data_IF_309064198538
#
_entry.id   IF_309064198538
#
_cell.length_a   1.000
_cell.length_b   1.000
_cell.length_c   1.000
_cell.angle_alpha   90.00
_cell.angle_beta   90.00
_cell.angle_gamma   90.00
#
_symmetry.space_group_name_H-M   'P 1'
#
loop_
_entity.id
_entity.type
_entity.pdbx_description
1 polymer ?
#
# COMPACT_ATOMS: atom_id res chain seq x y z
N UNK A 1 0.70 1.08 13.48
CA UNK A 1 0.17 -0.26 13.83
C UNK A 1 0.78 -0.86 12.34
N UNK A 2 -0.02 0.23 11.33
CA UNK A 2 0.63 -0.43 9.62
C UNK A 2 2.01 -0.73 9.78
N UNK A 3 2.44 0.22 10.42
CA UNK A 3 4.23 -0.23 10.27
C UNK A 3 4.88 -1.08 10.55
N UNK A 4 4.06 -2.13 11.85
CA UNK A 4 4.53 -2.85 12.28
C UNK A 4 4.17 -4.60 11.44
N UNK A 5 2.97 -3.86 10.95
CA UNK A 5 2.15 -5.14 10.47
C UNK A 5 3.15 -5.34 9.13
N UNK A 6 2.48 -4.57 8.00
CA UNK A 6 3.45 -4.33 6.58
C UNK A 6 5.19 -4.76 6.94
N UNK A 7 6.01 -3.78 7.63
CA UNK A 7 7.07 -4.37 7.45
C UNK A 7 7.78 -5.55 7.70
N UNK A 8 6.99 -5.95 9.46
CA UNK A 8 6.74 -7.18 9.34
C UNK A 8 6.55 -8.43 8.41
N UNK A 9 5.64 -8.21 7.95
CA UNK A 9 5.63 -9.26 7.16
C UNK A 9 5.98 -9.05 5.92
N UNK A 10 7.16 -8.27 5.55
CA UNK A 10 7.77 -7.95 4.27
C UNK A 10 9.05 -8.58 4.71
N UNK A 11 9.18 -8.82 5.97
CA UNK A 11 10.44 -9.61 6.56
C UNK A 11 10.15 -10.94 6.31
N UNK A 12 9.24 -11.61 6.69
CA UNK A 12 8.97 -13.06 6.44
C UNK A 12 8.69 -13.34 4.79
N UNK A 13 8.82 -12.75 4.24
CA UNK A 13 8.52 -12.43 2.31
C UNK A 13 9.35 -13.54 1.92
N UNK A 14 9.37 -14.41 0.42
CA UNK A 14 10.04 -15.41 -0.45
C UNK A 14 9.61 -14.42 -1.31
N UNK A 15 10.40 -14.83 -2.70
CA UNK A 15 10.39 -14.32 -3.83
C UNK A 15 9.03 -15.08 -4.99
N UNK A 16 8.92 -16.21 -4.77
CA UNK A 16 7.58 -16.99 -4.63
C UNK A 16 6.98 -17.10 -4.20
N UNK A 17 6.67 -16.89 -2.92
CA UNK A 17 5.36 -16.36 -2.43
C UNK A 17 3.90 -16.23 -3.15
N UNK A 18 2.83 -16.81 -2.68
CA UNK A 18 1.68 -16.71 -3.58
C UNK A 18 1.22 -15.19 -3.33
N UNK A 19 1.11 -14.48 -2.60
CA UNK A 19 0.71 -13.03 -2.57
C UNK A 19 1.99 -12.23 -3.17
N UNK A 20 2.24 -12.28 -4.33
CA UNK A 20 3.65 -11.83 -4.94
C UNK A 20 2.22 -11.42 -5.88
N UNK A 21 1.82 -12.63 -6.72
CA UNK A 21 1.18 -12.36 -7.92
C UNK A 21 -0.19 -11.60 -7.36
N UNK A 22 -0.79 -11.42 -6.57
CA UNK A 22 -2.00 -10.69 -5.93
C UNK A 22 -1.35 -8.93 -5.86
N UNK A 23 0.35 -8.98 -5.29
CA UNK A 23 0.81 -7.70 -5.22
C UNK A 23 1.05 -7.71 -6.29
N UNK A 24 1.47 -8.14 -7.76
CA UNK A 24 1.54 -7.55 -9.10
C UNK A 24 0.33 -7.20 -10.04
N UNK A 25 -0.88 -7.86 -9.68
CA UNK A 25 -1.55 -7.74 -10.22
C UNK A 25 -2.26 -6.48 -9.69
N UNK A 26 -2.34 -5.80 -8.30
CA UNK A 26 -2.49 -4.69 -7.71
C UNK A 26 -1.74 -3.42 -8.07
N UNK A 27 -0.47 -4.05 -8.87
CA UNK A 27 0.50 -2.45 -9.28
C UNK A 27 -0.09 -2.69 -10.75
N UNK A 28 -0.89 -3.44 -11.45
CA UNK A 28 -0.37 -3.78 -12.97
C UNK A 28 -2.14 -2.61 -12.83
N UNK A 29 -3.04 -3.11 -12.02
CA UNK A 29 -4.15 -2.23 -11.96
C UNK A 29 -4.13 -0.80 -11.64
N UNK A 30 -3.07 -0.34 -10.69
CA UNK A 30 -3.25 0.71 -10.14
C UNK A 30 -2.27 1.53 -11.41
N UNK A 31 -1.57 1.10 -11.95
CA UNK A 31 -0.68 2.00 -13.59
C UNK A 31 -1.80 1.92 -14.50
N UNK A 32 -2.75 1.22 -14.63
CA UNK A 32 -3.44 1.10 -15.43
C UNK A 32 -4.63 2.05 -15.18
N UNK A 33 -5.21 2.95 -13.68
CA UNK A 33 -5.86 3.37 -13.90
C UNK A 33 -5.20 5.15 -13.55
N UNK A 34 -4.39 4.95 -13.48
CA UNK A 34 -3.42 6.45 -13.37
C UNK A 34 -3.00 6.54 -14.53
N UNK A 35 -2.95 5.56 -15.76
CA UNK A 35 -3.12 6.27 -17.38
C UNK A 35 -4.13 6.47 -17.48
N UNK A 36 -5.55 6.41 -17.15
CA UNK A 36 -7.09 6.99 -17.37
C UNK A 36 -7.41 7.87 -16.27
N UNK A 37 -6.30 8.42 -15.27
CA UNK A 37 -7.06 9.20 -14.47
C UNK A 37 -7.82 9.20 -13.56
N UNK A 38 -8.07 7.70 -13.30
CA UNK A 38 -9.17 7.32 -12.23
C UNK A 38 -8.19 7.15 -10.83
N UNK A 39 -8.03 8.29 -10.36
CA UNK A 39 -7.60 8.14 -9.04
C UNK A 39 -7.45 7.89 -7.71
N UNK A 40 -9.43 7.25 -7.81
CA UNK A 40 -9.58 6.60 -6.49
C UNK A 40 -9.77 5.21 -6.67
N UNK A 41 -9.61 4.59 -8.00
CA UNK A 41 -9.45 3.35 -8.43
C UNK A 41 -7.97 3.53 -8.37
N UNK A 42 -7.25 4.09 -8.74
CA UNK A 42 -5.92 4.31 -7.85
C UNK A 42 -5.14 3.66 -6.13
N UNK A 43 -6.10 4.46 -5.61
CA UNK A 43 -6.35 4.29 -4.27
C UNK A 43 -6.60 2.71 -3.58
N UNK A 44 -7.50 2.02 -4.36
CA UNK A 44 -8.33 1.09 -4.15
C UNK A 44 -7.57 -0.20 -4.53
N UNK A 45 -6.51 -0.19 -5.68
CA UNK A 45 -5.67 -0.93 -6.15
C UNK A 45 -4.22 -0.89 -5.33
N UNK A 46 -4.14 0.29 -4.54
CA UNK A 46 -3.24 0.44 -3.85
C UNK A 46 -3.31 -0.14 -2.62
N UNK A 47 -4.49 0.28 -2.27
CA UNK A 47 -5.04 -0.67 -0.82
C UNK A 47 -4.96 -1.97 -1.08
N UNK A 48 -5.25 -2.79 -2.42
CA UNK A 48 -4.88 -3.78 -2.24
C UNK A 48 -3.63 -4.32 -2.17
N UNK A 49 -2.72 -3.67 -3.25
CA UNK A 49 -1.37 -4.19 -2.73
C UNK A 49 -1.04 -4.29 -1.28
N UNK A 50 -1.23 -3.22 -0.34
CA UNK A 50 -0.87 -3.48 0.70
C UNK A 50 -1.39 -4.49 1.89
N UNK A 51 -2.79 -4.72 1.29
CA UNK A 51 -3.64 -6.00 2.22
C UNK A 51 -2.62 -7.27 1.25
N UNK A 52 -1.95 -7.32 0.23
CA UNK A 52 -1.28 -8.99 -0.11
C UNK A 52 -0.19 -8.79 0.78
N UNK A 53 0.20 -7.71 0.69
CA UNK A 53 1.73 -7.08 1.33
C UNK A 53 1.23 -8.45 3.18
N UNK A 54 0.45 -7.95 3.74
CA UNK A 54 -0.20 -8.25 4.92
C UNK A 54 -0.11 -10.35 4.82
N UNK A 55 -0.79 -10.60 3.56
CA UNK A 55 -0.98 -12.22 3.09
C UNK A 55 0.10 -12.95 3.27
N UNK A 56 1.66 -11.97 2.88
CA UNK A 56 2.85 -12.52 3.09
C UNK A 56 3.40 -13.22 4.72
N UNK A 57 2.58 -12.65 5.82
CA UNK A 57 2.60 -13.14 6.83
C UNK A 57 2.51 -14.38 6.53
N UNK A 58 1.31 -15.49 6.24
CA UNK A 58 0.59 -16.55 6.60
C UNK A 58 -0.39 -16.67 7.33
N UNK A 59 -0.86 -15.36 7.84
CA UNK A 59 -1.58 -15.38 9.40
C UNK A 59 -3.03 -15.15 8.52
N UNK A 60 -4.08 -15.89 8.86
CA UNK A 60 -5.36 -15.37 8.52
C UNK A 60 -5.95 -14.07 9.59
N UNK A 61 -4.95 -14.44 10.80
CA UNK A 61 -5.17 -13.45 11.53
C UNK A 61 -4.79 -12.07 11.93
N UNK A 62 -3.85 -12.03 10.89
CA UNK A 62 -2.97 -10.51 10.74
C UNK A 62 -3.80 -10.11 9.76
N UNK A 63 -4.14 -11.39 8.40
CA UNK A 63 -4.96 -10.64 7.34
C UNK A 63 -6.36 -10.19 7.81
N UNK A 64 -7.22 -10.54 8.20
CA UNK A 64 -8.03 -10.41 9.11
C UNK A 64 -8.23 -8.78 10.07
N UNK A 65 -7.24 -8.91 10.62
CA UNK A 65 -6.78 -7.73 11.56
C UNK A 65 -6.92 -6.30 10.44
N UNK A 66 -5.65 -6.46 9.28
CA UNK A 66 -5.82 -5.72 8.48
C UNK A 66 -6.84 -5.25 7.81
N UNK A 67 -7.60 -6.13 7.49
CA UNK A 67 -9.00 -5.83 6.58
C UNK A 67 -9.86 -4.87 7.61
N UNK A 68 -9.75 -4.60 8.92
CA UNK A 68 -10.27 -3.26 10.07
C UNK A 68 -9.48 -2.36 9.38
N UNK A 69 -8.24 -2.31 9.68
CA UNK A 69 -7.71 -0.86 9.50
C UNK A 69 -7.63 -0.38 7.95
N UNK A 70 -7.52 -1.15 7.12
CA UNK A 70 -7.76 -0.91 5.53
C UNK A 70 -9.02 -0.15 5.64
N UNK A 71 -10.20 -0.57 5.89
CA UNK A 71 -11.88 -0.19 5.94
C UNK A 71 -11.72 1.62 6.87
N UNK A 72 -10.89 1.13 7.88
CA UNK A 72 -10.87 2.45 8.07
C UNK A 72 -10.08 4.29 8.26
N UNK A 73 -8.70 3.43 7.04
CA UNK A 73 -8.50 4.16 5.84
C UNK A 73 -9.13 4.44 4.49
N UNK A 74 -9.69 3.58 4.53
CA UNK A 74 -10.61 3.91 3.21
C UNK A 74 -11.54 5.13 3.52
N UNK A 75 -12.30 4.76 4.59
CA UNK A 75 -13.35 6.08 4.41
C UNK A 75 -12.25 7.04 4.95
N UNK A 76 -11.02 7.65 5.64
CA UNK A 76 -10.45 8.52 5.58
C UNK A 76 -9.80 8.98 4.45
N UNK A 77 -9.74 8.21 3.57
CA UNK A 77 -9.54 8.69 2.42
C UNK A 77 -10.97 9.25 1.35
N UNK A 78 -11.80 8.71 1.98
CA UNK A 78 -13.31 9.43 0.94
C UNK A 78 -13.76 10.27 1.54
N UNK A 79 -13.21 10.97 2.58
CA UNK A 79 -13.54 12.33 2.95
C UNK A 79 -12.58 13.21 2.61
N UNK A 80 -11.56 12.79 1.83
CA UNK A 80 -10.35 14.13 1.61
C UNK A 80 -10.52 14.38 0.05
N UNK A 81 -10.05 15.71 -0.47
CA UNK A 81 -10.94 15.67 -2.06
C UNK A 81 -9.85 16.09 -2.63
N UNK A 82 -8.63 14.98 -2.28
CA UNK A 82 -7.27 15.15 -3.41
C UNK A 82 -7.14 13.57 -3.73
N UNK A 83 -7.83 13.14 -4.34
CA UNK A 83 -6.99 12.24 -4.69
C UNK A 83 -6.05 11.59 -5.85
N UNK A 84 -6.05 12.23 -6.52
CA UNK A 84 -4.66 12.14 -7.40
C UNK A 84 -3.42 11.92 -6.52
N UNK A 85 -3.42 13.40 -5.43
CA UNK A 85 -2.09 13.73 -4.41
C UNK A 85 -1.94 12.37 -3.22
N UNK A 86 -3.18 11.84 -3.11
CA UNK A 86 -2.99 10.97 -1.62
C UNK A 86 -2.93 9.78 -2.64
N UNK A 87 -2.84 9.59 -4.08
CA UNK A 87 -2.64 7.83 -4.29
C UNK A 87 -1.25 7.79 -5.85
N UNK A 88 -1.44 8.69 -6.68
CA UNK A 88 -0.46 8.71 -7.57
C UNK A 88 0.65 8.25 -7.34
N UNK A 89 1.50 9.12 -6.46
CA UNK A 89 2.85 9.20 -5.62
C UNK A 89 3.16 8.07 -5.54
N UNK A 90 2.06 6.89 -5.15
CA UNK A 90 2.66 6.04 -4.59
C UNK A 90 2.74 4.72 -5.03
N UNK A 91 2.58 4.68 -6.61
CA UNK A 91 2.27 3.81 -7.60
C UNK A 91 3.49 3.30 -8.12
N UNK A 92 4.60 3.62 -8.07
CA UNK A 92 5.86 3.42 -8.51
C UNK A 92 6.48 2.96 -7.16
N UNK A 93 6.31 3.51 -5.48
CA UNK A 93 6.78 3.15 -4.62
C UNK A 93 6.26 1.73 -4.39
N UNK A 94 4.84 1.31 -4.42
CA UNK A 94 4.39 -0.02 -4.97
C UNK A 94 5.60 -0.93 -5.46
N UNK A 95 5.90 -0.76 -6.55
CA UNK A 95 6.31 -1.49 -7.81
C UNK A 95 7.55 -2.07 -7.13
N UNK A 96 8.72 -0.77 -6.69
CA UNK A 96 9.88 -1.02 -6.28
C UNK A 96 9.68 -1.75 -4.88
N UNK A 97 8.92 -2.06 -4.05
CA UNK A 97 9.06 -3.02 -2.83
C UNK A 97 9.10 -4.20 -3.39
N UNK A 98 7.62 -4.59 -4.21
CA UNK A 98 7.60 -5.88 -5.10
C UNK A 98 8.49 -6.42 -5.64
N UNK A 99 8.95 -5.49 -6.86
CA UNK A 99 10.85 -5.91 -7.02
C UNK A 99 11.64 -6.23 -5.96
N UNK A 100 11.67 -5.62 -4.95
CA UNK A 100 12.65 -5.93 -4.02
C UNK A 100 12.55 -7.13 -3.04
N UNK A 101 11.13 -7.66 -3.22
CA UNK A 101 10.54 -9.29 -2.75
C UNK A 101 10.74 -9.98 -3.61
N UNK A 102 11.13 -9.70 -4.81
CA UNK A 102 10.81 -10.97 -5.60
C UNK A 102 12.41 -11.11 -5.71
N UNK A 103 13.53 -10.68 -5.53
CA UNK A 103 14.84 -10.22 -5.57
C UNK A 103 15.19 -10.74 -4.42
N UNK A 104 14.47 -11.01 -3.43
CA UNK A 104 14.48 -11.60 -1.56
C UNK A 104 15.49 -10.49 -1.07
N UNK A 105 14.98 -9.32 -1.31
CA UNK A 105 15.76 -8.55 -0.70
C UNK A 105 14.55 -7.64 0.48
N UNK A 106 14.28 -8.66 1.16
CA UNK A 106 13.28 -8.20 2.30
C UNK A 106 13.39 -7.23 3.03
N UNK A 107 14.41 -7.18 3.71
CA UNK A 107 15.10 -6.24 4.47
C UNK A 107 15.14 -4.51 3.85
N UNK A 108 15.59 -4.48 2.61
CA UNK A 108 15.47 -3.14 1.90
C UNK A 108 14.10 -3.07 1.54
N UNK A 109 12.98 -3.92 1.13
CA UNK A 109 11.39 -3.75 1.08
C UNK A 109 10.97 -3.70 2.36
N UNK A 110 11.31 -3.62 3.34
CA UNK A 110 11.00 -3.18 4.77
C UNK A 110 11.01 -1.83 4.83
N UNK A 111 12.23 -1.36 4.25
CA UNK A 111 12.89 0.01 4.47
C UNK A 111 12.26 0.89 3.87
N UNK A 112 11.68 0.73 2.52
CA UNK A 112 11.62 0.71 1.51
C UNK A 112 9.43 1.45 1.89
N UNK A 113 8.74 0.34 2.45
CA UNK A 113 7.76 0.72 2.94
C UNK A 113 7.05 1.42 4.14
N UNK A 114 8.77 1.59 5.38
CA UNK A 114 8.85 2.44 6.24
C UNK A 114 8.68 3.98 5.78
N UNK A 115 9.66 3.86 4.59
CA UNK A 115 9.62 5.35 4.10
C UNK A 115 7.85 5.32 3.19
N UNK A 116 7.22 4.62 2.61
CA UNK A 116 6.01 4.58 2.14
C UNK A 116 5.11 5.19 3.15
N UNK A 117 4.95 4.57 4.02
CA UNK A 117 4.29 4.84 5.48
C UNK A 117 4.08 6.02 5.95
N UNK A 118 5.37 6.92 5.94
CA UNK A 118 5.85 8.11 6.25
C UNK A 118 5.13 9.16 5.18
N UNK A 119 5.54 9.05 4.24
CA UNK A 119 5.47 9.83 3.28
C UNK A 119 3.51 9.92 2.91
N UNK A 120 3.04 8.98 3.28
CA UNK A 120 1.58 8.56 2.82
C UNK A 120 0.84 8.99 3.89
N UNK A 121 1.56 9.30 5.57
CA UNK A 121 0.65 9.94 6.56
C UNK A 121 0.46 11.38 6.82
N UNK A 122 1.63 11.99 5.97
CA UNK A 122 2.37 12.93 5.90
C UNK A 122 0.96 14.16 4.34
N UNK A 123 1.07 13.31 3.33
CA UNK A 123 -0.03 13.19 2.41
C UNK A 123 -1.12 13.59 3.58
N UNK A 124 -1.61 12.59 4.04
CA UNK A 124 -3.09 12.59 4.96
C UNK A 124 -2.85 13.85 5.40
N UNK A 125 -2.07 13.98 6.03
CA UNK A 125 -2.00 15.40 7.10
C UNK A 125 -1.87 16.58 6.88
N UNK A 126 -1.67 16.79 5.58
CA UNK A 126 -1.47 17.99 4.47
C UNK A 126 -3.02 18.14 4.11
N UNK A 127 -3.48 17.05 3.38
CA UNK A 127 -4.75 17.06 3.00
C UNK A 127 -5.92 17.53 3.86
N UNK A 128 -6.05 16.70 5.29
CA UNK A 128 -6.76 17.26 6.60
C UNK A 128 -6.78 18.88 6.85
N UNK A 129 -4.70 19.27 6.63
CA UNK A 129 -4.81 21.07 6.94
C UNK A 129 -5.48 21.76 5.96
N UNK A 130 -5.48 21.03 4.88
CA UNK A 130 -6.49 22.41 3.61
C UNK A 130 -7.91 21.69 3.74
N UNK A 131 -8.60 21.10 4.28
CA UNK A 131 -9.89 20.69 4.22
C UNK A 131 -10.50 21.23 5.53
N UNK A 132 -9.38 21.48 6.71
CA UNK A 132 -9.85 22.15 7.32
C UNK A 132 -9.84 24.18 7.46
N UNK A 133 -9.50 24.09 6.20
CA UNK A 133 -9.76 25.39 6.00
C UNK A 133 -11.08 25.92 5.49
#
# INVERSE_FOLDING_TARGET
VRRMLECGALRQAWPKHPATTTMRDAVDAAKLHRERQEWREVGSANMKFHAAVIDLSDSSRLSDFYARVAAELRLSFGLLNDPEQLHSPFVDMNEQILGLVIKGKVEDAATQMDLYLNLSERTVLKALERAGK
#
